data_IF_459457472825
#
_entry.id   IF_459457472825
#
_cell.length_a   1.000
_cell.length_b   1.000
_cell.length_c   1.000
_cell.angle_alpha   90.00
_cell.angle_beta   90.00
_cell.angle_gamma   90.00
#
_symmetry.space_group_name_H-M   'P 1'
#
loop_
_entity.id
_entity.type
_entity.pdbx_description
1 polymer ?
#
# COMPACT_ATOMS: atom_id res chain seq x y z
N UNK A 1 -0.61 -10.43 -9.64
CA UNK A 1 -1.82 -10.40 -11.25
C UNK A 1 -2.33 -11.65 -11.10
N UNK A 2 -3.66 -11.72 -11.05
CA UNK A 2 -4.42 -12.93 -11.37
C UNK A 2 -4.18 -13.86 -12.85
N UNK A 3 -3.25 -14.83 -12.83
CA UNK A 3 -2.93 -15.29 -14.16
C UNK A 3 -4.08 -15.33 -15.00
N UNK A 4 -5.34 -15.96 -14.67
CA UNK A 4 -6.17 -16.88 -15.38
C UNK A 4 -6.86 -15.51 -16.63
N UNK A 5 -6.22 -14.07 -16.04
CA UNK A 5 -6.97 -13.04 -16.97
C UNK A 5 -5.48 -12.81 -18.69
N UNK A 6 -5.27 -13.59 -18.63
CA UNK A 6 -4.40 -13.70 -19.89
C UNK A 6 -5.00 -14.24 -21.09
N UNK A 7 -4.90 -13.71 -22.28
CA UNK A 7 -5.78 -14.41 -23.20
C UNK A 7 -5.08 -15.71 -23.83
N UNK A 8 -4.06 -16.18 -23.47
CA UNK A 8 -3.36 -17.59 -23.60
C UNK A 8 -3.07 -18.34 -22.50
N UNK A 9 -3.94 -18.05 -21.46
CA UNK A 9 -3.98 -18.62 -20.30
C UNK A 9 -4.34 -20.41 -20.13
N UNK A 10 -3.18 -21.17 -19.83
CA UNK A 10 -3.57 -22.65 -19.58
C UNK A 10 -3.09 -22.46 -18.23
N UNK A 11 -4.10 -23.16 -17.50
CA UNK A 11 -3.63 -24.05 -16.42
C UNK A 11 -2.58 -24.20 -16.37
N UNK A 12 -1.54 -23.63 -15.37
CA UNK A 12 -0.48 -24.08 -15.13
C UNK A 12 0.00 -26.07 -14.77
N UNK A 13 0.87 -26.82 -15.60
CA UNK A 13 0.99 -28.15 -15.87
C UNK A 13 2.01 -28.27 -14.70
N UNK A 14 1.65 -29.33 -14.00
CA UNK A 14 2.75 -29.42 -13.04
C UNK A 14 4.46 -29.86 -13.47
N UNK A 15 4.82 -29.91 -14.40
CA UNK A 15 5.68 -29.76 -15.08
C UNK A 15 6.00 -28.62 -16.53
N UNK A 16 5.24 -27.33 -16.39
CA UNK A 16 5.51 -26.79 -17.15
C UNK A 16 6.58 -25.36 -16.58
N UNK A 17 7.78 -25.95 -17.09
CA UNK A 17 8.82 -24.67 -17.03
C UNK A 17 8.76 -23.51 -17.90
N UNK A 18 8.93 -22.42 -16.84
CA UNK A 18 8.69 -21.18 -17.48
C UNK A 18 9.60 -21.00 -18.33
N UNK A 19 8.84 -20.19 -19.59
CA UNK A 19 9.95 -19.37 -20.83
C UNK A 19 9.91 -18.34 -21.01
N UNK A 20 10.90 -17.53 -20.84
CA UNK A 20 12.22 -18.29 -20.46
C UNK A 20 11.99 -18.74 -18.66
N UNK A 21 12.86 -19.68 -18.45
CA UNK A 21 12.93 -19.77 -17.05
C UNK A 21 13.66 -18.65 -16.24
N UNK A 22 12.98 -18.61 -14.91
CA UNK A 22 13.38 -17.28 -13.83
C UNK A 22 14.44 -17.32 -13.74
N UNK A 23 15.23 -16.28 -13.48
CA UNK A 23 16.91 -16.37 -13.48
C UNK A 23 17.52 -17.23 -12.09
N UNK A 24 18.46 -17.87 -12.72
CA UNK A 24 18.27 -18.58 -11.59
C UNK A 24 18.75 -18.71 -10.10
N UNK A 25 18.52 -19.17 -9.14
CA UNK A 25 18.98 -18.78 -7.53
C UNK A 25 19.97 -18.14 -6.99
N UNK A 26 21.46 -18.43 -7.65
CA UNK A 26 22.48 -17.79 -7.95
C UNK A 26 22.34 -16.50 -7.92
N UNK A 27 22.11 -15.66 -8.55
CA UNK A 27 21.52 -14.37 -9.14
C UNK A 27 20.73 -13.44 -8.44
N UNK A 28 20.21 -14.25 -7.61
CA UNK A 28 19.34 -13.64 -6.29
C UNK A 28 20.37 -13.57 -5.16
N UNK A 29 20.64 -12.48 -4.15
CA UNK A 29 20.95 -12.42 -3.29
C UNK A 29 20.41 -13.80 -2.66
N UNK A 30 21.00 -14.23 -1.30
CA UNK A 30 20.55 -15.08 -0.82
C UNK A 30 19.93 -14.54 0.84
N UNK A 31 18.53 -14.67 0.38
CA UNK A 31 17.88 -13.34 1.47
C UNK A 31 17.72 -13.99 2.69
N UNK A 32 18.29 -13.48 4.18
CA UNK A 32 17.96 -14.31 5.30
C UNK A 32 15.99 -14.24 5.53
N UNK A 33 15.11 -15.17 5.63
CA UNK A 33 13.93 -14.77 5.91
C UNK A 33 13.63 -13.51 7.21
N UNK A 34 12.54 -12.61 7.02
CA UNK A 34 12.03 -11.59 7.32
C UNK A 34 12.60 -11.67 8.91
N UNK A 35 13.44 -11.31 10.08
CA UNK A 35 13.93 -11.63 10.78
C UNK A 35 13.27 -9.75 11.57
N UNK A 36 12.43 -10.74 12.64
CA UNK A 36 11.97 -9.41 13.99
C UNK A 36 13.19 -8.42 14.28
N UNK A 37 13.01 -7.25 13.92
CA UNK A 37 13.82 -6.49 14.83
C UNK A 37 14.41 -6.95 16.76
N UNK A 38 15.10 -7.17 16.91
CA UNK A 38 15.16 -7.28 18.64
C UNK A 38 15.62 -6.42 19.44
N UNK A 39 15.26 -6.00 20.45
CA UNK A 39 15.78 -5.03 21.72
C UNK A 39 17.01 -4.99 21.60
N UNK A 40 18.32 -6.70 22.06
CA UNK A 40 19.36 -6.93 21.36
C UNK A 40 20.03 -6.28 20.41
N UNK A 41 19.55 -5.74 19.53
CA UNK A 41 20.05 -4.85 18.48
C UNK A 41 20.43 -4.10 18.17
N UNK A 42 19.78 -3.09 19.39
CA UNK A 42 19.80 -2.07 19.95
C UNK A 42 21.23 -1.86 21.12
N UNK A 43 21.91 -2.64 21.54
CA UNK A 43 22.52 -3.02 22.26
C UNK A 43 23.99 -3.38 21.70
N UNK A 44 24.27 -3.50 20.60
CA UNK A 44 25.48 -3.75 20.31
C UNK A 44 26.35 -2.35 20.48
N UNK A 45 26.13 -1.01 20.67
CA UNK A 45 26.13 0.43 21.61
C UNK A 45 26.50 0.23 22.64
N UNK A 46 26.03 -0.33 23.60
CA UNK A 46 25.32 -0.21 25.17
C UNK A 46 26.82 -1.29 25.10
N UNK A 47 26.76 -2.45 25.38
CA UNK A 47 27.68 -3.66 25.56
C UNK A 47 29.52 -3.28 25.23
N UNK A 48 29.47 -2.24 24.60
CA UNK A 48 31.01 -2.03 23.83
C UNK A 48 31.39 -1.29 25.42
N UNK A 49 32.84 -2.30 25.40
CA UNK A 49 33.42 -1.32 26.77
C UNK A 49 33.90 -0.31 26.48
N UNK A 50 33.95 0.52 27.27
CA UNK A 50 33.78 1.47 27.22
C UNK A 50 35.60 1.86 26.97
N UNK A 51 36.16 2.16 26.18
CA UNK A 51 37.26 2.66 25.86
C UNK A 51 37.86 3.79 25.98
N UNK A 52 38.31 3.07 27.59
CA UNK A 52 39.11 4.06 28.65
C UNK A 52 40.18 4.56 28.04
N UNK A 53 40.97 4.35 26.73
CA UNK A 53 42.44 4.52 25.96
C UNK A 53 42.16 6.25 25.60
N UNK A 54 40.84 6.45 25.23
CA UNK A 54 40.45 7.44 23.99
C UNK A 54 40.72 8.69 25.30
N UNK A 55 40.27 8.48 26.42
CA UNK A 55 40.26 9.56 27.23
C UNK A 55 41.61 10.36 27.70
N UNK A 56 42.58 9.49 27.73
CA UNK A 56 44.27 9.69 28.15
C UNK A 56 45.14 10.27 27.21
N UNK A 57 44.71 10.30 26.08
CA UNK A 57 45.45 11.38 25.12
C UNK A 57 44.76 12.81 24.89
N UNK A 58 43.66 13.39 25.92
CA UNK A 58 43.36 14.51 25.54
C UNK A 58 43.63 15.51 26.71
N UNK A 59 44.84 15.19 27.17
CA UNK A 59 44.91 16.25 28.71
C UNK A 59 46.36 16.44 28.84
N UNK A 60 47.26 16.03 27.84
CA UNK A 60 48.63 16.67 27.74
C UNK A 60 48.90 17.83 26.47
N UNK A 61 48.48 18.60 26.24
CA UNK A 61 48.55 20.67 25.55
C UNK A 61 47.31 20.80 25.49
N UNK A 62 47.46 21.65 26.66
CA UNK A 62 47.40 23.09 26.75
C UNK A 62 48.01 23.77 28.52
N UNK A 63 48.83 24.15 28.54
CA UNK A 63 49.23 25.14 29.36
C UNK A 63 50.19 26.26 28.83
N UNK A 64 48.96 27.00 28.50
CA UNK A 64 49.90 29.01 28.72
C UNK A 64 48.67 29.92 28.37
N UNK A 65 47.84 30.39 29.25
CA UNK A 65 47.97 31.71 29.59
C UNK A 65 46.63 32.26 30.22
N UNK A 66 47.17 32.67 31.45
CA UNK A 66 46.03 33.62 32.67
C UNK A 66 44.28 34.15 31.86
N UNK A 67 43.51 34.21 32.84
CA UNK A 67 43.43 34.42 33.92
C UNK A 67 41.65 34.15 34.43
N UNK A 68 41.99 34.31 36.31
CA UNK A 68 40.85 35.21 37.44
C UNK A 68 39.38 34.03 37.21
N UNK A 69 39.19 33.44 38.35
CA UNK A 69 37.95 33.60 39.29
C UNK A 69 37.13 32.85 38.48
N UNK A 70 36.61 31.53 38.81
CA UNK A 70 36.00 31.54 40.36
C UNK A 70 35.72 30.30 40.80
N UNK A 71 35.92 29.76 42.15
CA UNK A 71 35.67 28.59 43.14
C UNK A 71 34.27 28.34 42.63
N UNK A 72 33.83 26.86 42.73
CA UNK A 72 32.99 26.01 43.55
C UNK A 72 32.87 24.83 42.72
N UNK A 73 33.10 23.87 43.71
CA UNK A 73 33.01 22.42 43.70
C UNK A 73 31.71 21.66 43.58
N UNK A 74 31.05 20.90 42.66
CA UNK A 74 29.44 20.97 43.35
C UNK A 74 30.12 19.57 43.85
N UNK A 75 29.91 18.99 44.89
CA UNK A 75 30.14 17.34 46.00
C UNK A 75 28.37 16.72 45.20
N UNK A 76 28.57 15.71 44.80
CA UNK A 76 27.52 14.51 44.17
C UNK A 76 26.78 14.11 46.01
N UNK A 77 25.57 14.82 46.21
CA UNK A 77 25.02 14.61 47.34
C UNK A 77 25.07 13.02 47.62
N UNK A 78 25.07 11.73 48.16
CA UNK A 78 24.34 10.86 48.42
C UNK A 78 23.56 10.81 49.42
N UNK A 79 21.88 10.98 49.16
CA UNK A 79 20.61 10.70 50.33
C UNK A 79 19.37 11.17 49.62
N UNK A 80 18.70 10.62 50.21
CA UNK A 80 17.02 10.16 49.12
C UNK A 80 16.30 11.34 49.84
N UNK A 81 16.30 12.70 49.88
CA UNK A 81 15.37 13.66 51.15
C UNK A 81 15.63 15.10 50.20
N UNK A 82 16.12 15.12 49.28
CA UNK A 82 16.61 16.41 48.82
C UNK A 82 15.81 16.60 47.10
N UNK A 83 14.14 15.89 47.18
CA UNK A 83 13.11 16.64 46.04
C UNK A 83 12.44 17.23 46.35
N UNK A 84 12.71 18.80 46.03
CA UNK A 84 11.80 19.91 46.41
C UNK A 84 10.44 18.84 45.23
N UNK A 85 9.03 19.64 45.33
CA UNK A 85 8.15 19.00 43.97
C UNK A 85 7.95 19.87 43.16
N UNK A 86 8.06 19.72 41.52
CA UNK A 86 7.78 20.32 40.67
C UNK A 86 5.93 20.68 40.61
N UNK A 87 6.02 22.69 40.57
CA UNK A 87 4.83 23.17 41.08
C UNK A 87 3.82 23.00 39.68
N UNK A 88 2.56 22.90 40.14
CA UNK A 88 1.07 23.01 40.12
C UNK A 88 0.78 24.51 39.34
N UNK A 89 0.23 24.57 38.57
CA UNK A 89 -1.00 25.53 38.12
C UNK A 89 -1.18 24.68 36.72
N UNK A 90 -2.69 24.32 37.40
CA UNK A 90 -3.61 24.25 36.26
C UNK A 90 -4.70 24.44 37.39
N UNK A 91 -5.82 24.95 37.07
CA UNK A 91 -6.82 25.67 37.83
C UNK A 91 -7.92 24.37 38.44
N UNK A 92 -8.37 24.86 39.45
CA UNK A 92 -9.49 24.22 40.04
C UNK A 92 -10.83 24.08 39.09
N UNK A 93 -11.87 23.19 38.97
CA UNK A 93 -13.27 22.97 38.95
C UNK A 93 -13.69 21.94 39.01
N UNK A 94 -13.88 21.43 40.51
CA UNK A 94 -14.73 20.81 41.20
C UNK A 94 -15.39 19.46 39.41
N UNK A 95 -15.78 18.60 40.45
CA UNK A 95 -15.96 18.13 41.71
C UNK A 95 -16.20 16.05 41.67
N UNK A 96 -16.06 15.69 42.12
CA UNK A 96 -16.68 14.05 42.49
C UNK A 96 -17.06 12.89 41.90
N UNK A 97 -16.19 11.96 41.53
CA UNK A 97 -15.75 10.67 42.91
C UNK A 97 -16.89 9.69 42.18
N UNK A 98 -16.04 7.80 41.82
CA UNK A 98 -16.74 7.03 41.80
C UNK A 98 -15.84 5.91 42.15
N UNK A 99 -15.13 5.21 42.99
CA UNK A 99 -14.37 4.25 43.13
C UNK A 99 -14.99 3.28 43.23
N UNK A 100 -13.97 2.34 42.54
CA UNK A 100 -14.39 0.88 42.07
C UNK A 100 -13.29 0.30 43.52
N UNK A 101 -13.87 -0.72 44.58
CA UNK A 101 -13.54 -1.80 44.84
C UNK A 101 -14.02 -3.45 44.52
N UNK A 102 -13.09 -3.88 44.28
CA UNK A 102 -13.07 -5.50 44.23
C UNK A 102 -14.39 -6.06 45.62
N UNK A 103 -14.92 -6.80 44.91
CA UNK A 103 -15.01 -8.15 45.73
C UNK A 103 -15.83 -9.26 45.11
N UNK A 104 -15.56 -10.57 44.27
CA UNK A 104 -16.13 -11.79 44.32
C UNK A 104 -16.86 -12.83 45.94
N UNK A 105 -17.65 -13.94 45.40
CA UNK A 105 -17.73 -15.01 44.49
C UNK A 105 -19.38 -15.21 45.09
N UNK A 106 -20.15 -16.16 43.94
CA UNK A 106 -20.88 -17.46 44.18
C UNK A 106 -22.11 -16.90 44.15
N UNK A 107 -23.04 -17.71 43.61
CA UNK A 107 -23.52 -19.03 43.44
C UNK A 107 -24.42 -19.30 42.73
N UNK A 108 -24.99 -20.20 41.34
CA UNK A 108 -26.27 -20.73 41.50
C UNK A 108 -27.16 -20.25 40.29
N UNK A 109 -28.23 -20.45 39.82
CA UNK A 109 -28.45 -22.27 38.88
C UNK A 109 -29.57 -21.56 38.20
N UNK A 110 -30.43 -22.33 37.38
CA UNK A 110 -31.44 -23.14 36.91
C UNK A 110 -33.07 -21.65 36.99
N UNK A 111 -33.19 -21.88 35.42
CA UNK A 111 -33.77 -23.13 34.50
C UNK A 111 -34.33 -22.66 33.54
N UNK A 112 -34.87 -23.02 32.10
CA UNK A 112 -35.86 -23.50 31.63
C UNK A 112 -36.93 -22.44 31.49
N UNK A 113 -37.98 -21.69 30.07
CA UNK A 113 -38.72 -22.44 29.14
C UNK A 113 -39.52 -21.41 28.67
N UNK A 114 -39.36 -22.08 27.23
CA UNK A 114 -40.81 -22.03 26.66
C UNK A 114 -41.76 -20.70 26.79
N UNK A 115 -43.00 -20.82 25.75
CA UNK A 115 -43.43 -20.97 24.52
C UNK A 115 -43.85 -20.04 23.83
N UNK A 116 -44.20 -19.73 22.59
CA UNK A 116 -45.59 -19.73 21.65
C UNK A 116 -45.98 -18.79 21.66
N UNK A 117 -46.55 -18.08 20.80
CA UNK A 117 -47.51 -17.87 19.54
C UNK A 117 -48.87 -16.79 19.63
N UNK A 118 -49.48 -16.69 18.64
CA UNK A 118 -51.11 -15.90 18.40
C UNK A 118 -51.17 -15.01 18.80
N UNK A 119 -51.87 -14.62 17.91
CA UNK A 119 -52.42 -14.10 16.21
C UNK A 119 -53.16 -13.19 15.83
N UNK A 120 -53.61 -12.96 14.80
CA UNK A 120 -55.00 -12.31 14.13
C UNK A 120 -55.70 -11.32 14.84
N UNK A 121 -56.29 -10.38 13.69
CA UNK A 121 -56.66 -9.83 12.34
C UNK A 121 -57.39 -8.62 12.20
N UNK A 122 -57.43 -7.73 11.15
CA UNK A 122 -58.41 -6.84 10.34
C UNK A 122 -59.62 -6.30 11.17
N UNK A 123 -59.97 -5.14 10.67
CA UNK A 123 -60.87 -4.45 10.06
C UNK A 123 -61.14 -3.19 10.40
N UNK A 124 -61.51 -2.23 8.87
CA UNK A 124 -62.68 -1.62 8.77
C UNK A 124 -62.54 0.30 9.38
N UNK A 125 -62.26 0.55 8.58
CA UNK A 125 -63.22 1.96 7.42
C UNK A 125 -63.95 3.10 8.11
N UNK A 126 -63.85 4.36 7.99
CA UNK A 126 -65.12 5.28 7.63
C UNK A 126 -64.40 6.30 6.51
N UNK A 127 -65.88 6.75 5.70
CA UNK A 127 -65.27 7.31 4.73
C UNK A 127 -66.09 8.85 4.86
N UNK A 128 -65.79 10.36 4.43
CA UNK A 128 -66.79 11.38 3.76
C UNK A 128 -65.90 12.70 3.49
N UNK A 129 -66.01 13.55 2.34
CA UNK A 129 -66.43 13.96 1.49
C UNK A 129 -66.65 15.41 1.91
N UNK A 130 -66.69 16.56 0.74
CA UNK A 130 -66.93 16.78 -0.60
C UNK A 130 -66.40 18.08 -1.30
N UNK A 131 -66.12 18.63 -2.29
CA UNK A 131 -66.43 19.47 -3.34
C UNK A 131 -65.53 20.59 -2.98
N UNK A 132 -64.89 21.60 -4.26
CA UNK A 132 -64.71 21.30 -5.43
C UNK A 132 -64.10 22.03 -6.56
N UNK A 133 -63.81 21.60 -8.27
CA UNK A 133 -63.26 22.58 -8.87
C UNK A 133 -62.44 23.43 -8.91
N UNK A 134 -61.42 23.52 -10.12
CA UNK A 134 -61.76 22.83 -11.99
C UNK A 134 -60.55 23.22 -12.53
N UNK A 135 -59.99 22.35 -13.28
CA UNK A 135 -59.48 22.73 -14.68
C UNK A 135 -58.40 21.22 -15.25
N UNK A 136 -59.26 20.86 -16.35
CA UNK A 136 -58.01 20.38 -17.49
C UNK A 136 -56.93 19.36 -17.83
N UNK A 137 -57.77 18.06 -17.86
CA UNK A 137 -57.36 17.11 -19.27
C UNK A 137 -55.61 16.95 -19.55
N UNK A 138 -55.76 15.46 -19.19
CA UNK A 138 -54.45 14.30 -20.02
C UNK A 138 -55.09 14.33 -21.18
N UNK A 139 -53.78 13.94 -22.35
CA UNK A 139 -53.37 12.52 -21.98
C UNK A 139 -52.30 13.11 -23.51
N UNK A 140 -50.83 12.59 -23.75
CA UNK A 140 -50.76 11.29 -23.94
C UNK A 140 -49.04 11.47 -24.93
N UNK A 141 -48.53 10.16 -24.97
CA UNK A 141 -47.24 10.00 -25.11
C UNK A 141 -46.72 10.51 -26.51
N UNK A 142 -45.94 10.63 -26.71
CA UNK A 142 -44.47 11.33 -27.96
C UNK A 142 -43.21 10.73 -27.59
N UNK A 143 -42.74 9.71 -27.77
CA UNK A 143 -41.51 8.80 -27.94
C UNK A 143 -41.51 9.54 -29.58
N UNK A 144 -40.02 10.05 -29.69
CA UNK A 144 -39.03 10.60 -30.79
C UNK A 144 -39.12 12.14 -31.39
N UNK A 145 -38.71 12.65 -30.55
CA UNK A 145 -38.06 13.95 -30.54
C UNK A 145 -37.12 14.76 -29.82
N UNK A 146 -35.82 14.54 -29.90
CA UNK A 146 -34.43 15.21 -29.25
C UNK A 146 -33.09 14.69 -29.64
N UNK A 147 -32.50 14.93 -30.42
CA UNK A 147 -31.55 14.60 -31.38
C UNK A 147 -30.90 15.70 -30.42
N UNK A 148 -29.71 15.36 -30.04
CA UNK A 148 -28.51 15.91 -29.84
C UNK A 148 -28.24 17.46 -28.76
N UNK A 149 -28.53 16.90 -27.25
CA UNK A 149 -27.44 18.14 -26.30
C UNK A 149 -26.56 16.88 -26.16
N UNK A 150 -25.54 16.91 -26.62
CA UNK A 150 -23.92 16.75 -25.70
C UNK A 150 -23.98 17.71 -24.42
N UNK A 151 -24.01 16.70 -23.21
CA UNK A 151 -24.05 17.68 -21.94
C UNK A 151 -22.37 18.13 -21.98
N UNK A 152 -22.01 19.24 -21.99
CA UNK A 152 -20.97 19.84 -21.81
C UNK A 152 -20.23 19.76 -20.27
N UNK A 153 -19.33 18.49 -20.60
CA UNK A 153 -18.41 17.97 -18.88
C UNK A 153 -17.57 19.39 -18.61
N UNK A 154 -18.12 20.91 -19.18
CA UNK A 154 -17.43 21.88 -18.44
C UNK A 154 -17.69 22.40 -17.44
N UNK A 155 -18.88 22.10 -17.17
CA UNK A 155 -19.72 22.99 -15.54
C UNK A 155 -19.53 22.65 -14.41
N UNK A 156 -18.58 21.26 -14.05
CA UNK A 156 -19.19 20.71 -12.87
C UNK A 156 -17.18 20.03 -12.72
N UNK A 157 -16.60 20.54 -12.82
CA UNK A 157 -14.64 20.13 -13.23
C UNK A 157 -14.22 21.87 -12.63
N UNK A 158 -13.41 21.07 -11.93
CA UNK A 158 -12.58 22.16 -11.40
C UNK A 158 -11.56 23.10 -13.08
N UNK A 159 -11.20 24.51 -12.56
CA UNK A 159 -11.29 25.25 -13.78
C UNK A 159 -10.09 25.53 -14.15
N UNK A 160 -9.88 25.23 -15.36
CA UNK A 160 -8.00 24.94 -16.05
C UNK A 160 -7.73 26.26 -15.92
N UNK A 161 -7.45 27.45 -15.77
CA UNK A 161 -6.90 28.38 -15.07
C UNK A 161 -6.49 28.65 -13.58
N UNK A 162 -6.81 27.52 -12.96
CA UNK A 162 -6.57 27.80 -11.14
C UNK A 162 -4.87 27.17 -11.06
N UNK A 163 -4.24 25.72 -11.78
CA UNK A 163 -3.33 24.98 -11.00
C UNK A 163 -2.78 24.35 -12.57
N UNK A 164 -1.22 24.83 -11.77
CA UNK A 164 0.27 24.70 -12.83
C UNK A 164 0.22 23.20 -13.84
N UNK A 165 1.21 23.25 -15.27
CA UNK A 165 0.46 22.36 -16.13
C UNK A 165 1.05 21.00 -15.37
N UNK A 166 0.19 20.04 -16.06
CA UNK A 166 0.31 18.89 -15.87
C UNK A 166 1.27 17.92 -16.26
N UNK A 167 2.18 18.39 -18.08
CA UNK A 167 2.55 18.69 -18.39
C UNK A 167 4.52 18.70 -17.90
N UNK A 168 4.65 19.63 -17.22
CA UNK A 168 5.73 20.05 -16.36
C UNK A 168 5.99 19.15 -16.04
N UNK A 169 7.20 18.36 -16.24
CA UNK A 169 8.06 17.18 -15.26
C UNK A 169 8.83 17.86 -14.35
N UNK A 170 8.59 17.23 -13.17
CA UNK A 170 9.99 17.98 -12.12
C UNK A 170 11.02 18.02 -12.75
N UNK A 171 12.05 18.85 -12.68
CA UNK A 171 13.56 18.81 -12.71
C UNK A 171 14.43 17.60 -12.42
N UNK A 172 14.68 16.36 -13.41
CA UNK A 172 15.17 15.28 -12.99
C UNK A 172 14.41 14.34 -13.12
N UNK A 173 13.43 14.26 -13.32
CA UNK A 173 12.97 13.03 -13.68
C UNK A 173 12.22 12.74 -15.26
N UNK A 174 12.27 11.86 -15.51
CA UNK A 174 12.29 11.43 -16.88
C UNK A 174 11.18 10.12 -17.29
N UNK A 175 10.72 10.71 -18.19
CA UNK A 175 9.26 10.09 -18.60
C UNK A 175 9.25 8.36 -18.75
N UNK A 176 8.81 7.22 -18.77
CA UNK A 176 8.89 6.25 -18.65
C UNK A 176 8.46 6.08 -20.29
N UNK A 177 9.04 4.96 -20.75
CA UNK A 177 9.42 4.80 -22.45
C UNK A 177 8.09 3.98 -22.56
N UNK A 178 7.46 4.55 -24.10
CA UNK A 178 6.47 3.87 -24.89
C UNK A 178 6.80 2.73 -25.53
N UNK A 179 7.78 2.15 -25.62
CA UNK A 179 8.51 1.53 -26.48
C UNK A 179 9.56 0.64 -25.89
N UNK A 180 9.93 -0.72 -26.16
CA UNK A 180 11.12 -1.48 -25.06
C UNK A 180 12.06 -0.56 -26.04
N UNK A 181 12.33 -0.74 -27.25
CA UNK A 181 13.85 0.12 -27.40
C UNK A 181 14.30 1.44 -27.01
N UNK A 182 13.38 2.12 -26.65
CA UNK A 182 13.83 3.60 -25.35
C UNK A 182 13.70 3.02 -24.21
N UNK A 183 13.75 1.76 -23.73
CA UNK A 183 13.05 1.83 -22.39
C UNK A 183 15.03 1.63 -21.56
N UNK A 184 14.78 2.22 -20.44
CA UNK A 184 15.94 2.02 -19.21
C UNK A 184 15.08 2.53 -17.95
N UNK A 185 15.42 1.35 -17.25
CA UNK A 185 14.96 1.22 -15.89
C UNK A 185 15.47 2.50 -14.95
N UNK A 186 14.36 2.89 -14.08
CA UNK A 186 14.09 4.32 -13.61
C UNK A 186 14.55 4.15 -12.51
N UNK A 187 15.94 5.35 -11.77
CA UNK A 187 16.71 4.83 -10.79
C UNK A 187 16.56 6.63 -10.04
N UNK A 188 15.94 7.41 -10.29
CA UNK A 188 16.09 8.46 -10.33
C UNK A 188 15.04 8.98 -8.63
N UNK A 189 15.22 8.00 -7.90
CA UNK A 189 14.23 8.27 -6.48
C UNK A 189 15.21 6.95 -5.85
N UNK A 190 15.77 5.72 -6.14
CA UNK A 190 16.42 4.83 -6.19
C UNK A 190 17.72 5.18 -5.37
N UNK A 191 17.96 5.08 -4.12
CA UNK A 191 19.09 5.56 -2.40
C UNK A 191 20.33 4.10 -3.36
N UNK A 192 21.44 5.09 -3.51
CA UNK A 192 22.47 4.42 -4.14
C UNK A 192 23.33 3.72 -2.60
N UNK A 193 23.12 4.56 -1.47
CA UNK A 193 23.66 3.91 0.06
C UNK A 193 22.53 3.90 0.47
N UNK A 194 22.71 2.55 2.00
CA UNK A 194 22.48 2.50 3.01
C UNK A 194 22.61 3.86 4.20
N UNK A 195 21.74 4.17 4.63
CA UNK A 195 22.05 5.25 6.05
C UNK A 195 22.49 4.38 7.19
N UNK A 196 21.44 3.35 7.32
CA UNK A 196 22.15 2.10 8.37
C UNK A 196 22.83 0.89 8.61
N UNK A 197 23.97 1.14 9.10
CA UNK A 197 25.21 0.14 8.98
C UNK A 197 24.73 -1.61 9.26
N UNK A 198 23.73 -1.66 9.81
CA UNK A 198 22.72 -2.84 10.42
C UNK A 198 21.67 -3.06 10.02
N UNK A 199 21.46 -2.90 8.90
CA UNK A 199 20.00 -2.85 7.95
C UNK A 199 20.14 -3.08 6.80
N UNK A 200 19.64 -4.30 6.24
CA UNK A 200 19.30 -4.20 4.73
C UNK A 200 18.57 -3.77 3.48
N UNK A 201 19.49 -3.63 2.68
CA UNK A 201 18.58 -2.99 1.49
C UNK A 201 17.77 -3.95 0.77
N UNK A 202 16.20 -2.66 1.21
CA UNK A 202 14.91 -3.64 0.67
C UNK A 202 14.42 -2.54 -0.76
N UNK A 203 13.53 -2.89 -1.71
CA UNK A 203 13.02 -2.76 -2.85
C UNK A 203 11.81 -3.08 -2.65
N UNK A 204 11.33 -2.48 -2.55
CA UNK A 204 9.16 -2.83 -3.21
C UNK A 204 8.60 -2.99 -4.19
N UNK A 205 8.09 -3.15 -4.68
CA UNK A 205 7.45 -3.54 -5.54
C UNK A 205 6.29 -3.98 -5.58
N UNK A 206 4.97 -2.81 -6.45
CA UNK A 206 3.52 -3.36 -6.74
C UNK A 206 3.38 -3.89 -7.94
N UNK A 207 3.00 -4.79 -8.13
CA UNK A 207 2.40 -5.26 -9.68
C UNK A 207 0.67 -5.11 -9.71
N UNK A 208 0.40 -4.60 -10.65
CA UNK A 208 -0.80 -3.98 -10.60
C UNK A 208 -1.59 -3.53 -11.88
N UNK A 209 -3.07 -3.54 -11.93
CA UNK A 209 -4.09 -2.90 -13.16
C UNK A 209 -3.66 -1.67 -13.16
N UNK A 210 -3.79 -1.01 -11.84
CA UNK A 210 -3.24 0.67 -11.84
C UNK A 210 -4.28 1.09 -12.91
N UNK A 211 -5.88 0.79 -12.84
CA UNK A 211 -6.99 1.13 -14.00
C UNK A 211 -8.16 2.18 -12.95
N UNK A 212 -7.81 3.20 -12.86
CA UNK A 212 -6.64 3.99 -12.15
C UNK A 212 -5.95 4.03 -10.95
N UNK A 213 -4.78 4.14 -10.64
CA UNK A 213 -4.04 4.04 -9.52
C UNK A 213 -4.78 5.32 -8.65
N UNK A 214 -5.21 4.91 -7.38
CA UNK A 214 -5.81 5.78 -6.35
C UNK A 214 -5.15 5.80 -5.13
N UNK A 215 -5.69 6.90 -4.16
CA UNK A 215 -4.85 6.95 -2.79
C UNK A 215 -4.52 6.13 -2.06
N UNK A 216 -5.48 4.68 -2.34
CA UNK A 216 -5.32 3.66 -1.51
C UNK A 216 -3.91 2.98 -2.03
N UNK A 217 -3.93 2.95 -3.28
CA UNK A 217 -2.22 2.28 -3.57
C UNK A 217 -0.97 3.26 -3.31
N UNK A 218 -1.38 4.33 -3.10
CA UNK A 218 -0.24 4.93 -2.37
C UNK A 218 0.03 4.90 -1.02
N UNK A 219 -1.69 4.60 -0.36
CA UNK A 219 -0.91 4.85 0.86
C UNK A 219 -0.70 3.01 1.14
N UNK A 220 -1.03 2.08 0.35
CA UNK A 220 -0.22 1.09 0.67
C UNK A 220 1.51 0.79 0.90
N UNK A 221 2.35 1.67 -0.29
CA UNK A 221 3.61 1.93 0.22
C UNK A 221 4.13 2.60 1.51
N UNK A 222 3.17 3.78 1.74
CA UNK A 222 3.23 4.21 3.38
C UNK A 222 3.21 3.20 4.79
N UNK A 223 2.06 2.36 4.61
CA UNK A 223 1.74 1.29 5.42
C UNK A 223 2.72 0.26 5.51
N UNK A 224 3.34 -0.05 4.38
CA UNK A 224 4.65 -1.25 4.15
C UNK A 224 5.52 -0.70 5.07
N UNK A 225 6.18 0.64 4.54
CA UNK A 225 7.38 1.30 5.24
C UNK A 225 6.79 1.45 6.79
N UNK A 226 5.87 2.29 7.26
CA UNK A 226 5.75 2.28 8.94
C UNK A 226 5.93 0.63 9.40
N UNK A 227 5.70 -0.35 8.66
CA UNK A 227 5.48 -2.16 9.25
C UNK A 227 7.30 -2.40 9.49
N UNK A 228 7.66 -1.98 8.00
CA UNK A 228 9.03 -2.84 7.30
C UNK A 228 10.33 -2.10 8.72
N UNK A 229 10.17 -0.59 9.17
CA UNK A 229 10.51 0.34 10.09
C UNK A 229 10.71 0.07 11.02
N UNK A 230 9.17 -0.69 11.41
CA UNK A 230 9.27 -1.10 13.04
C UNK A 230 9.35 -2.42 13.50
N UNK A 231 9.31 -3.43 12.11
CA UNK A 231 8.98 -4.50 12.66
C UNK A 231 10.36 -5.52 12.31
N UNK A 232 11.18 -5.05 11.39
CA UNK A 232 12.13 -5.73 10.79
C UNK A 232 13.70 -4.85 10.30
N UNK A 233 14.64 -5.70 10.03
CA UNK A 233 16.09 -5.18 9.98
C UNK A 233 16.46 -4.66 8.25
N UNK A 234 15.28 -4.19 8.20
CA UNK A 234 15.41 -4.01 6.60
C UNK A 234 15.15 -2.17 6.50
N UNK A 235 16.37 -1.49 5.19
CA UNK A 235 15.83 -0.19 4.74
C UNK A 235 15.31 -0.16 3.79
N UNK A 236 14.19 1.11 3.45
CA UNK A 236 13.77 0.60 2.42
C UNK A 236 14.54 1.78 1.01
N UNK A 237 14.96 1.35 0.39
CA UNK A 237 15.89 2.04 -0.61
C UNK A 237 14.87 2.71 -2.13
N UNK A 238 13.97 1.84 -2.36
CA UNK A 238 12.87 2.31 -3.01
C UNK A 238 11.74 1.60 -3.41
N UNK A 239 11.03 2.17 -3.79
CA UNK A 239 9.43 1.46 -4.26
C UNK A 239 8.86 2.32 -5.66
N UNK A 240 8.14 0.49 -6.38
CA UNK A 240 8.11 0.80 -7.96
C UNK A 240 6.28 0.13 -7.70
N UNK A 241 5.52 1.18 -8.48
CA UNK A 241 4.50 0.23 -8.97
C UNK A 241 4.90 0.30 -10.48
N UNK A 242 4.55 -1.47 -10.74
CA UNK A 242 4.73 -2.15 -12.00
C UNK A 242 3.57 -1.98 -12.95
N UNK A 243 3.00 -1.28 -13.55
CA UNK A 243 1.88 -1.95 -14.49
C UNK A 243 1.36 -2.66 -14.95
N UNK A 244 0.58 -3.39 -14.89
CA UNK A 244 0.49 -4.65 -16.25
C UNK A 244 0.30 -4.40 -17.28
N UNK A 245 0.70 -5.57 -18.44
CA UNK A 245 0.63 -5.47 -20.04
C UNK A 245 -1.04 -5.43 -20.25
N UNK A 246 -1.36 -5.02 -21.30
CA UNK A 246 -2.90 -4.67 -21.96
C UNK A 246 -2.84 -6.07 -22.41
N UNK A 247 -2.01 -6.96 -22.71
CA UNK A 247 -2.39 -8.82 -22.77
C UNK A 247 -3.29 -9.19 -21.61
N UNK A 248 -2.89 -8.69 -20.16
CA UNK A 248 -3.95 -8.83 -19.29
C UNK A 248 -5.12 -8.19 -19.64
N UNK A 249 -6.10 -8.97 -20.11
CA UNK A 249 -7.20 -9.19 -20.73
C UNK A 249 -8.25 -8.92 -19.47
N UNK A 250 -8.46 -7.96 -18.49
CA UNK A 250 -9.21 -7.45 -17.30
C UNK A 250 -10.29 -6.93 -18.15
N UNK A 251 -11.75 -6.68 -18.17
CA UNK A 251 -12.60 -6.09 -18.38
C UNK A 251 -12.60 -4.54 -17.72
N UNK A 252 -12.78 -3.65 -17.91
CA UNK A 252 -12.46 -2.18 -17.91
C UNK A 252 -10.93 -1.61 -17.67
N UNK A 253 -9.99 -2.30 -18.62
CA UNK A 253 -8.66 -1.73 -18.74
C UNK A 253 -8.04 -0.54 -19.24
N UNK A 254 -7.56 0.26 -18.87
CA UNK A 254 -7.42 1.66 -19.89
C UNK A 254 -6.02 1.08 -20.54
N UNK A 255 -5.51 1.87 -21.79
CA UNK A 255 -4.62 1.60 -22.34
C UNK A 255 -3.46 1.52 -21.17
N UNK A 256 -2.03 0.84 -21.93
CA UNK A 256 -1.29 0.67 -20.47
C UNK A 256 -0.40 1.94 -20.30
N UNK A 257 -0.32 2.33 -21.51
CA UNK A 257 0.79 4.05 -21.25
C UNK A 257 -0.15 4.92 -21.09
N UNK A 258 -1.49 5.02 -21.00
CA UNK A 258 -2.39 5.91 -19.87
C UNK A 258 -1.98 5.71 -18.35
N UNK A 259 -2.01 4.24 -17.99
CA UNK A 259 -2.07 3.63 -16.31
C UNK A 259 -0.83 3.86 -16.17
N UNK A 260 0.28 3.62 -17.13
CA UNK A 260 1.76 3.83 -16.40
C UNK A 260 1.68 5.18 -16.42
N UNK A 261 1.19 6.84 -17.14
CA UNK A 261 1.47 7.67 -17.65
C UNK A 261 0.41 8.33 -15.87
N UNK A 262 -0.54 8.03 -15.13
CA UNK A 262 -1.48 8.30 -14.48
C UNK A 262 -0.63 7.89 -12.95
N UNK A 263 0.36 6.76 -13.32
CA UNK A 263 0.97 6.13 -11.87
C UNK A 263 2.16 7.31 -11.82
N UNK A 264 2.73 7.74 -12.36
CA UNK A 264 3.91 8.78 -12.80
C UNK A 264 3.25 9.80 -12.30
N UNK A 265 1.96 10.14 -13.21
CA UNK A 265 1.77 11.61 -12.33
C UNK A 265 0.63 11.77 -10.55
N UNK A 266 0.71 10.38 -10.30
CA UNK A 266 0.46 10.60 -8.86
C UNK A 266 1.90 10.26 -8.34
N UNK A 267 2.95 9.75 -8.28
CA UNK A 267 3.86 9.51 -7.89
C UNK A 267 4.80 10.76 -8.13
N UNK A 268 4.65 11.44 -8.61
CA UNK A 268 6.06 12.93 -9.36
C UNK A 268 5.36 14.19 -7.57
N UNK A 269 4.08 14.28 -7.71
CA UNK A 269 3.57 15.37 -6.80
C UNK A 269 3.54 15.15 -5.52
N UNK A 270 3.03 13.67 -4.90
CA UNK A 270 2.82 13.32 -3.47
C UNK A 270 3.88 11.76 -2.73
N UNK A 271 5.24 11.70 -3.56
CA UNK A 271 6.12 11.08 -3.15
C UNK A 271 7.56 11.65 -3.50
N UNK A 272 8.57 11.32 -2.63
CA UNK A 272 9.98 11.60 -2.68
C UNK A 272 10.78 10.02 -2.63
N UNK A 273 10.20 9.01 -2.81
CA UNK A 273 10.69 7.45 -3.03
C UNK A 273 10.17 6.58 -4.01
N UNK A 274 8.70 6.90 -4.29
CA UNK A 274 8.35 5.72 -5.41
C UNK A 274 8.72 6.14 -7.05
N UNK A 275 8.81 5.11 -7.68
CA UNK A 275 8.84 5.28 -9.39
C UNK A 275 7.69 4.59 -9.95
N UNK A 276 8.11 4.35 -10.99
CA UNK A 276 6.96 3.91 -11.88
C UNK A 276 7.67 3.32 -12.94
N UNK A 277 8.01 1.86 -13.12
CA UNK A 277 8.87 1.18 -14.18
C UNK A 277 7.74 0.29 -15.20
N UNK A 278 8.02 0.87 -16.45
CA UNK A 278 7.08 0.49 -17.49
C UNK A 278 7.18 -1.04 -17.92
N UNK A 279 8.43 -1.40 -17.83
CA UNK A 279 8.92 -2.99 -18.51
C UNK A 279 7.97 -3.86 -18.40
N UNK A 280 7.21 -3.88 -17.70
CA UNK A 280 6.22 -4.98 -17.78
C UNK A 280 5.06 -4.57 -18.70
N UNK A 281 4.28 -3.51 -18.93
CA UNK A 281 3.78 -3.24 -19.68
C UNK A 281 4.34 -2.84 -21.46
N UNK A 282 5.69 -3.01 -21.27
CA UNK A 282 5.68 -2.92 -23.12
C UNK A 282 6.27 -4.20 -23.00
N UNK A 283 6.18 -5.40 -22.34
CA UNK A 283 5.97 -6.98 -23.26
C UNK A 283 4.54 -7.53 -23.91
N UNK A 284 5.28 -7.66 -24.96
CA UNK A 284 4.21 -7.92 -25.81
C UNK A 284 3.03 -9.35 -25.32
N UNK A 285 4.10 -10.03 -24.29
CA UNK A 285 2.95 -11.38 -24.16
C UNK A 285 2.38 -10.62 -22.58
N UNK A 286 1.26 -11.40 -21.84
CA UNK A 286 1.40 -11.43 -20.16
C UNK A 286 2.49 -11.87 -19.93
N UNK A 287 3.07 -10.78 -18.96
CA UNK A 287 4.02 -11.39 -18.12
C UNK A 287 3.56 -11.44 -16.55
N UNK A 288 4.14 -12.98 -16.18
CA UNK A 288 3.77 -13.41 -14.90
C UNK A 288 4.50 -12.56 -13.78
N UNK A 289 4.05 -11.91 -12.83
CA UNK A 289 4.74 -11.87 -11.45
C UNK A 289 6.12 -12.13 -11.42
N UNK A 290 6.43 -13.73 -10.97
CA UNK A 290 8.04 -13.65 -10.95
C UNK A 290 8.51 -13.39 -12.01
N UNK A 291 8.52 -13.34 -13.05
CA UNK A 291 9.41 -12.61 -14.22
C UNK A 291 9.87 -11.03 -13.89
N UNK A 292 9.00 -10.48 -13.41
CA UNK A 292 8.55 -9.06 -13.33
C UNK A 292 9.82 -9.01 -11.77
N UNK A 293 9.16 -9.48 -10.48
CA UNK A 293 10.63 -9.93 -9.62
C UNK A 293 12.00 -10.01 -10.25
N UNK A 294 11.84 -11.16 -10.89
CA UNK A 294 12.92 -11.14 -11.77
C UNK A 294 13.88 -10.23 -12.44
N UNK A 295 13.45 -9.04 -13.38
CA UNK A 295 13.77 -8.11 -13.84
C UNK A 295 14.19 -7.16 -12.98
N UNK A 296 13.15 -7.02 -12.11
CA UNK A 296 14.11 -6.15 -10.56
C UNK A 296 15.11 -6.54 -10.04
N UNK A 297 15.54 -7.77 -10.16
CA UNK A 297 16.26 -8.79 -9.61
C UNK A 297 17.57 -8.16 -10.46
N UNK A 298 17.74 -8.28 -11.38
CA UNK A 298 18.45 -8.23 -12.57
C UNK A 298 19.17 -7.14 -12.47
N UNK A 299 18.16 -5.72 -12.49
CA UNK A 299 18.43 -4.21 -12.87
C UNK A 299 18.81 -3.85 -11.94
N UNK A 300 18.72 -4.28 -10.51
CA UNK A 300 19.43 -3.87 -8.98
C UNK A 300 20.49 -4.92 -8.56
N UNK A 301 20.71 -5.90 -8.64
CA UNK A 301 21.15 -6.77 -7.93
C UNK A 301 22.69 -7.08 -9.16
N UNK A 302 21.92 -7.55 -10.26
CA UNK A 302 22.68 -8.04 -11.11
C UNK A 302 23.59 -6.86 -12.02
N UNK A 303 22.86 -6.01 -12.87
CA UNK A 303 23.64 -4.78 -13.46
C UNK A 303 24.19 -3.34 -12.72
N UNK A 304 23.73 -3.90 -11.53
CA UNK A 304 24.51 -2.26 -10.68
C UNK A 304 24.94 -3.27 -9.39
N UNK A 305 24.92 -4.07 -9.56
CA UNK A 305 25.99 -5.26 -8.25
C UNK A 305 25.55 -4.90 -7.09
N UNK A 306 23.97 -4.04 -6.78
CA UNK A 306 23.36 -3.93 -5.38
C UNK A 306 23.34 -2.50 -5.18
N UNK A 307 23.22 -2.58 -3.75
CA UNK A 307 23.48 -1.07 -3.33
C UNK A 307 24.77 -0.72 -2.08
N UNK A 308 25.10 0.24 -2.05
CA UNK A 308 26.27 0.49 -1.46
C UNK A 308 25.66 0.81 -0.22
N UNK A 309 27.14 -0.08 1.12
CA UNK A 309 26.91 -0.09 2.38
C UNK A 309 27.26 1.07 2.96
N UNK A 310 27.37 1.32 4.71
CA UNK A 310 27.42 2.73 4.88
C UNK A 310 29.54 2.41 4.79
N UNK A 311 30.08 1.18 4.87
CA UNK A 311 31.98 1.11 4.67
C UNK A 311 31.91 1.07 3.15
N UNK A 312 31.23 1.39 2.45
CA UNK A 312 31.38 1.18 0.55
C UNK A 312 31.49 0.11 -0.34
N UNK A 313 31.10 -1.28 0.73
CA UNK A 313 31.12 -2.51 -0.07
C UNK A 313 29.50 -2.71 -0.91
N UNK A 314 29.44 -3.45 -1.73
CA UNK A 314 28.52 -3.47 -2.29
C UNK A 314 27.35 -4.61 -1.41
N UNK A 315 26.06 -4.56 -1.55
CA UNK A 315 25.59 -5.69 -0.68
C UNK A 315 24.04 -5.92 -1.46
N UNK A 316 23.47 -7.02 -2.05
CA UNK A 316 22.26 -7.79 -2.52
C UNK A 316 21.61 -6.97 -1.52
N UNK A 317 20.21 -6.31 -2.35
CA UNK A 317 19.16 -5.84 -2.57
C UNK A 317 17.93 -6.83 -2.22
N UNK A 318 17.46 -7.12 -1.55
CA UNK A 318 16.27 -7.84 -1.13
C UNK A 318 15.09 -7.53 -2.39
N UNK A 319 14.17 -8.27 -2.82
CA UNK A 319 13.03 -7.27 -4.10
C UNK A 319 11.72 -7.93 -3.06
N UNK A 320 11.17 -7.58 -2.79
CA UNK A 320 9.37 -7.87 -2.09
C UNK A 320 8.43 -7.43 -2.88
N UNK A 321 7.15 -8.38 -3.20
CA UNK A 321 6.23 -7.90 -3.59
C UNK A 321 5.02 -7.39 -2.86
N UNK A 322 4.86 -6.27 -3.32
CA UNK A 322 3.53 -5.36 -2.18
C UNK A 322 2.50 -5.61 -2.84
N UNK A 323 1.54 -6.16 -1.93
CA UNK A 323 -0.28 -6.68 -2.12
C UNK A 323 -0.66 -6.30 -1.62
N UNK A 324 -2.25 -6.42 -1.77
CA UNK A 324 -3.39 -6.29 -0.66
C UNK A 324 -3.92 -7.96 -0.76
N UNK A 325 -4.90 -8.40 0.53
CA UNK A 325 -5.62 -9.40 0.63
C UNK A 325 -5.85 -9.99 -0.43
N UNK A 326 -6.65 -9.48 -1.57
CA UNK A 326 -7.17 -10.29 -2.73
C UNK A 326 -6.40 -10.63 -3.57
N UNK A 327 -4.76 -10.74 -3.53
CA UNK A 327 -3.52 -11.37 -4.21
C UNK A 327 -3.32 -12.41 -3.68
N UNK A 328 -3.62 -12.35 -2.42
CA UNK A 328 -2.94 -13.58 -1.18
C UNK A 328 -4.05 -14.95 -1.45
N UNK A 329 -5.10 -13.90 -1.55
CA UNK A 329 -6.37 -15.08 -2.00
C UNK A 329 -6.75 -15.66 -2.95
N UNK A 330 -6.32 -14.91 -3.76
CA UNK A 330 -6.14 -15.23 -5.68
C UNK A 330 -5.03 -16.52 -5.79
N UNK A 331 -4.18 -16.75 -4.46
CA UNK A 331 -2.89 -17.18 -4.82
C UNK A 331 -3.91 -18.90 -4.21
N UNK A 332 -4.13 -19.09 -3.45
CA UNK A 332 -5.20 -20.02 -3.16
C UNK A 332 -6.14 -20.38 -4.05
N UNK A 333 -6.50 -19.84 -5.02
CA UNK A 333 -7.26 -20.45 -6.26
C UNK A 333 -6.78 -21.68 -6.61
N UNK A 334 -7.86 -22.85 -7.22
CA UNK A 334 -6.67 -23.89 -7.96
C UNK A 334 -6.11 -23.21 -9.42
N UNK A 335 -5.64 -23.62 -9.98
CA UNK A 335 -5.12 -23.69 -11.48
C UNK A 335 -5.01 -22.04 -11.63
N UNK A 336 -4.95 -21.30 -10.37
CA UNK A 336 -4.30 -19.64 -10.94
C UNK A 336 -3.28 -19.47 -11.13
N UNK A 337 -2.35 -20.08 -10.17
CA UNK A 337 -1.25 -19.65 -10.20
C UNK A 337 -0.12 -21.38 -9.82
N UNK A 338 0.99 -21.00 -10.90
CA UNK A 338 1.74 -22.28 -10.74
C UNK A 338 2.41 -22.41 -9.57
N UNK A 339 2.75 -23.88 -8.54
CA UNK A 339 3.08 -23.47 -7.52
C UNK A 339 4.91 -23.40 -7.64
N UNK A 340 5.79 -23.56 -8.94
CA UNK A 340 6.97 -23.17 -9.05
C UNK A 340 6.90 -21.61 -9.12
N UNK A 341 5.93 -20.44 -9.23
CA UNK A 341 5.77 -19.36 -9.55
C UNK A 341 5.59 -19.01 -7.84
N UNK A 342 4.78 -19.63 -6.88
CA UNK A 342 4.73 -19.87 -5.95
C UNK A 342 6.19 -19.72 -5.16
N UNK A 343 6.88 -21.18 -5.30
CA UNK A 343 7.90 -21.20 -4.54
C UNK A 343 8.70 -19.87 -4.93
N UNK A 344 9.18 -19.65 -5.80
CA UNK A 344 9.60 -18.22 -6.98
C UNK A 344 9.62 -17.04 -5.79
N UNK A 345 8.07 -16.93 -6.26
CA UNK A 345 8.29 -15.57 -5.70
C UNK A 345 8.22 -15.53 -3.80
N UNK A 346 7.72 -16.13 -2.98
CA UNK A 346 7.37 -16.36 -1.23
C UNK A 346 9.02 -16.72 -1.34
N UNK A 347 9.58 -17.93 -1.95
CA UNK A 347 10.84 -18.13 -1.27
C UNK A 347 12.06 -17.38 -1.71
N UNK A 348 11.93 -16.97 -2.59
CA UNK A 348 13.54 -16.28 -2.57
C UNK A 348 13.48 -14.79 -3.18
N UNK A 349 12.43 -14.26 -2.88
CA UNK A 349 11.74 -12.61 -2.74
C UNK A 349 11.11 -12.05 -1.81
N UNK A 350 9.78 -12.58 -1.39
CA UNK A 350 9.13 -12.01 0.14
C UNK A 350 7.70 -11.23 -0.55
N UNK A 351 6.30 -11.07 0.27
CA UNK A 351 5.75 -10.34 0.36
C UNK A 351 5.50 -9.69 1.42
N UNK A 352 5.24 -8.32 0.75
CA UNK A 352 4.36 -7.55 1.90
C UNK A 352 2.87 -7.38 1.34
N UNK A 353 1.76 -8.14 2.56
CA UNK A 353 0.38 -8.12 2.62
C UNK A 353 -0.12 -7.25 3.11
N UNK A 354 -1.06 -6.39 2.52
CA UNK A 354 -1.84 -5.56 3.72
C UNK A 354 -3.05 -6.38 3.45
N UNK A 355 -3.65 -6.52 4.75
CA UNK A 355 -4.60 -7.24 5.19
C UNK A 355 -5.68 -6.38 5.43
N UNK A 356 -7.23 -6.53 4.63
CA UNK A 356 -8.14 -5.78 4.69
C UNK A 356 -9.04 -6.04 5.35
N UNK A 357 -10.10 -5.53 5.98
CA UNK A 357 -11.76 -5.97 6.42
C UNK A 357 -11.91 -7.32 5.67
N UNK A 358 -12.29 -8.07 6.27
CA UNK A 358 -12.78 -9.27 6.18
C UNK A 358 -11.81 -10.50 5.46
N UNK A 359 -10.77 -10.34 5.04
CA UNK A 359 -10.06 -10.84 4.72
C UNK A 359 -8.95 -11.60 5.77
N UNK A 360 -8.78 -12.95 6.35
CA UNK A 360 -7.67 -13.63 7.10
C UNK A 360 -6.85 -14.18 6.75
N UNK A 361 -6.20 -13.10 6.81
CA UNK A 361 -4.66 -13.40 5.26
C UNK A 361 -3.69 -14.92 6.47
N UNK A 362 -4.00 -14.76 8.06
CA UNK A 362 -2.73 -15.58 8.53
C UNK A 362 -3.70 -16.88 8.63
N UNK A 363 -4.93 -16.45 8.84
CA UNK A 363 -5.74 -18.15 8.54
C UNK A 363 -5.27 -18.80 7.20
N UNK A 364 -5.55 -17.88 6.22
CA UNK A 364 -5.11 -18.36 4.86
C UNK A 364 -3.34 -18.78 4.82
N UNK A 365 -2.64 -18.35 5.33
CA UNK A 365 -0.98 -19.08 5.21
C UNK A 365 -0.94 -20.40 5.82
N UNK A 366 -1.75 -20.02 6.81
CA UNK A 366 -1.46 -21.35 7.62
C UNK A 366 -2.30 -23.10 7.02
N UNK A 367 -3.38 -22.23 6.38
CA UNK A 367 -4.37 -23.37 5.14
C UNK A 367 -3.55 -24.05 3.82
N UNK A 368 -2.70 -23.32 3.56
CA UNK A 368 -1.86 -23.54 2.32
C UNK A 368 -0.84 -23.84 2.40
N UNK A 369 0.29 -25.36 2.09
CA UNK A 369 1.26 -26.07 2.18
C UNK A 369 2.41 -25.01 1.77
N UNK A 370 2.37 -24.46 0.60
CA UNK A 370 3.94 -23.53 -0.36
C UNK A 370 3.06 -22.48 0.77
N UNK A 371 2.12 -21.48 1.22
CA UNK A 371 2.21 -20.37 1.83
C UNK A 371 2.99 -20.90 3.61
N UNK A 372 2.15 -21.63 4.33
CA UNK A 372 3.13 -21.78 5.22
C UNK A 372 4.90 -22.39 5.17
N UNK A 373 5.13 -22.59 4.22
CA UNK A 373 6.43 -23.32 4.42
C UNK A 373 7.18 -21.90 3.78
N UNK A 374 6.78 -20.80 2.76
CA UNK A 374 7.28 -19.36 2.95
C UNK A 374 7.04 -18.64 4.05
N UNK A 375 6.30 -18.73 5.57
CA UNK A 375 5.95 -18.28 5.67
C UNK A 375 6.58 -16.74 6.79
N UNK A 376 7.80 -17.05 7.08
CA UNK A 376 8.91 -16.39 7.25
C UNK A 376 9.39 -15.37 6.79
N UNK A 377 8.96 -15.40 5.03
CA UNK A 377 9.08 -14.69 4.07
C UNK A 377 7.98 -13.41 3.41
N UNK A 378 6.82 -13.55 4.53
CA UNK A 378 5.68 -13.12 4.27
C UNK A 378 5.78 -12.13 5.58
N UNK A 379 5.83 -10.78 5.38
CA UNK A 379 4.77 -9.96 6.56
C UNK A 379 3.43 -9.34 6.17
N UNK A 380 2.65 -9.70 7.15
CA UNK A 380 1.02 -9.41 7.04
C UNK A 380 1.14 -7.70 8.10
N UNK A 381 0.73 -6.99 7.13
CA UNK A 381 0.45 -5.59 7.53
C UNK A 381 -0.80 -5.40 7.45
N UNK A 382 -1.60 -4.60 9.22
CA UNK A 382 -2.61 -4.79 9.39
C UNK A 382 -3.36 -3.47 9.09
N UNK A 383 -4.61 -3.04 8.23
CA UNK A 383 -5.17 -1.77 7.88
C UNK A 383 -5.54 -0.83 9.41
N UNK A 384 -5.03 -0.11 9.80
CA UNK A 384 -5.40 0.49 11.16
C UNK A 384 -6.71 1.72 10.41
N UNK A 385 -6.52 2.31 9.58
CA UNK A 385 -7.65 3.21 9.38
C UNK A 385 -7.86 2.71 7.71
N UNK A 386 -9.21 2.37 8.02
CA UNK A 386 -10.24 1.71 6.91
C UNK A 386 -10.04 2.59 5.47
N UNK A 387 -9.91 2.40 4.31
CA UNK A 387 -9.96 3.34 3.34
C UNK A 387 -9.97 1.74 2.25
N UNK A 388 -11.16 1.82 1.93
CA UNK A 388 -11.75 0.65 0.34
C UNK A 388 -12.05 1.55 -0.77
N UNK A 389 -10.92 2.77 -1.17
CA UNK A 389 -11.27 3.31 -2.48
C UNK A 389 -10.25 2.77 -3.64
N UNK A 390 -11.00 1.71 -3.96
CA UNK A 390 -11.00 0.56 -5.24
C UNK A 390 -11.30 1.56 -6.58
N UNK A 391 -10.30 1.16 -7.65
CA UNK A 391 -10.40 1.57 -8.75
C UNK A 391 -11.67 1.00 -9.98
N UNK A 392 -11.94 0.02 -9.53
CA UNK A 392 -13.72 -0.50 -9.79
C UNK A 392 -14.89 0.77 -9.61
N UNK A 393 -14.74 0.79 -8.10
CA UNK A 393 -15.66 2.03 -7.73
C UNK A 393 -15.17 3.64 -8.33
N UNK A 394 -14.07 3.89 -8.42
CA UNK A 394 -13.75 4.65 -9.20
C UNK A 394 -14.38 4.94 -10.80
N UNK A 395 -14.19 4.01 -11.46
CA UNK A 395 -14.39 3.84 -12.67
C UNK A 395 -16.10 3.97 -13.15
N UNK A 396 -16.75 3.43 -12.00
CA UNK A 396 -18.26 3.24 -11.29
C UNK A 396 -18.94 4.69 -11.56
N UNK A 397 -17.89 5.21 -10.26
CA UNK A 397 -18.21 7.42 -10.24
C UNK A 397 -17.84 7.88 -11.65
N UNK A 398 -17.37 7.46 -12.91
CA UNK A 398 -16.78 8.62 -13.76
C UNK A 398 -18.00 7.82 -14.40
N UNK A 399 -18.46 6.72 -14.63
CA UNK A 399 -19.39 6.72 -15.40
C UNK A 399 -20.50 7.18 -15.61
N UNK A 400 -21.18 7.09 -13.94
CA UNK A 400 -22.30 8.07 -13.30
C UNK A 400 -22.31 9.63 -13.10
N UNK A 401 -21.11 10.15 -13.77
CA UNK A 401 -20.85 11.15 -13.52
C UNK A 401 -20.63 12.09 -11.99
N UNK A 402 -20.64 10.77 -11.43
CA UNK A 402 -19.84 11.36 -10.00
C UNK A 402 -18.65 11.93 -9.91
N UNK A 403 -18.62 12.88 -8.86
CA UNK A 403 -17.14 13.24 -8.48
C UNK A 403 -16.29 12.49 -7.68
N UNK A 404 -14.91 12.23 -8.27
CA UNK A 404 -13.82 11.69 -7.62
C UNK A 404 -12.96 12.67 -7.30
N UNK A 405 -13.25 13.53 -6.88
CA UNK A 405 -12.17 14.56 -6.36
C UNK A 405 -11.98 13.84 -4.90
N UNK A 406 -10.38 14.21 -4.16
CA UNK A 406 -10.02 14.02 -3.19
C UNK A 406 -10.09 11.96 -2.96
N UNK A 407 -10.61 11.11 -3.86
CA UNK A 407 -10.10 9.68 -3.97
C UNK A 407 -8.80 9.42 -4.92
N UNK A 408 -8.34 10.61 -5.38
CA UNK A 408 -7.02 10.05 -6.85
C UNK A 408 -6.55 11.92 -6.64
N UNK A 409 -5.04 11.80 -6.76
CA UNK A 409 -4.30 13.15 -6.87
C UNK A 409 -4.55 13.46 -7.78
N UNK A 410 -5.32 15.25 -7.92
CA UNK A 410 -6.06 16.03 -8.98
C UNK A 410 -4.96 15.78 -10.25
N UNK A 411 -3.51 15.85 -10.33
CA UNK A 411 -3.32 15.33 -11.49
C UNK A 411 -3.92 14.09 -12.50
N UNK A 412 -3.80 13.39 -11.96
CA UNK A 412 -4.63 12.00 -11.83
C UNK A 412 -5.89 12.05 -12.34
N UNK A 413 -6.72 12.90 -11.87
CA UNK A 413 -8.07 13.29 -12.34
C UNK A 413 -8.53 14.09 -13.28
N UNK A 414 -7.51 15.26 -13.55
CA UNK A 414 -7.22 15.85 -14.99
C UNK A 414 -6.92 15.03 -15.90
N UNK A 415 -5.96 14.21 -15.80
CA UNK A 415 -5.30 13.48 -17.12
C UNK A 415 -6.63 12.40 -17.90
N UNK A 416 -7.35 12.00 -16.44
CA UNK A 416 -8.69 11.13 -17.05
C UNK A 416 -9.51 12.23 -17.49
N UNK A 417 -10.21 13.45 -17.48
CA UNK A 417 -10.58 14.36 -18.27
C UNK A 417 -10.53 14.33 -19.18
N UNK A 418 -9.15 15.07 -19.45
CA UNK A 418 -8.64 16.00 -20.67
C UNK A 418 -8.43 14.36 -21.85
N UNK A 419 -8.33 13.32 -21.54
CA UNK A 419 -8.54 12.04 -22.58
C UNK A 419 -10.12 11.16 -22.26
N UNK A 420 -10.89 11.91 -21.97
CA UNK A 420 -11.93 11.64 -21.56
C UNK A 420 -12.36 9.70 -21.55
N UNK A 421 -11.53 9.29 -20.66
CA UNK A 421 -10.91 8.26 -19.96
C UNK A 421 -12.26 7.58 -19.26
N UNK A 422 -12.49 6.07 -19.37
CA UNK A 422 -13.66 5.40 -18.64
C UNK A 422 -15.11 5.94 -18.81
N UNK A 423 -15.41 6.99 -19.14
CA UNK A 423 -16.66 7.50 -19.64
C UNK A 423 -17.72 6.43 -19.79
N UNK A 424 -17.16 6.21 -21.62
CA UNK A 424 -17.71 5.02 -22.03
C UNK A 424 -18.21 3.60 -22.18
N UNK A 425 -16.79 3.55 -21.31
CA UNK A 425 -16.70 2.02 -21.14
C UNK A 425 -17.96 1.13 -20.24
N UNK A 426 -18.03 0.39 -20.76
CA UNK A 426 -19.39 -0.72 -20.02
C UNK A 426 -18.28 -2.24 -19.62
N UNK A 427 -18.76 -2.36 -17.97
CA UNK A 427 -18.08 -3.11 -17.26
C UNK A 427 -19.90 -4.27 -16.29
N UNK A 428 -19.30 -5.88 -16.74
CA UNK A 428 -20.47 -6.35 -15.83
C UNK A 428 -20.24 -6.09 -14.49
N UNK A 429 -21.58 -6.17 -14.17
CA UNK A 429 -22.15 -5.79 -12.86
C UNK A 429 -21.68 -6.65 -11.83
N UNK A 430 -21.35 -7.71 -12.12
CA UNK A 430 -20.17 -8.83 -11.20
C UNK A 430 -19.12 -8.38 -10.76
N UNK A 431 -18.63 -7.64 -11.66
CA UNK A 431 -17.13 -7.04 -11.44
C UNK A 431 -17.16 -5.94 -10.25
N UNK A 432 -18.25 -5.16 -10.48
CA UNK A 432 -18.33 -3.97 -9.48
C UNK A 432 -19.29 -4.39 -7.94
N UNK A 433 -19.50 -5.59 -7.96
CA UNK A 433 -19.98 -6.02 -6.84
C UNK A 433 -19.14 -7.19 -6.13
N UNK A 434 -18.24 -8.04 -6.74
CA UNK A 434 -17.38 -9.13 -6.53
C UNK A 434 -16.17 -8.32 -5.75
N UNK A 435 -15.85 -6.93 -5.53
CA UNK A 435 -14.86 -6.15 -4.90
C UNK A 435 -15.75 -6.42 -3.37
N UNK A 436 -15.74 -7.33 -2.66
CA UNK A 436 -17.12 -7.58 -1.82
C UNK A 436 -16.24 -7.12 -0.30
N UNK A 437 -17.54 -6.20 0.31
CA UNK A 437 -17.34 -5.39 1.58
C UNK A 437 -16.52 -6.14 2.80
#
# INVERSE_FOLDING_TARGET
MDPTRDPDFKPPSPNEQLQPPPDPKSTIPKSVPIVPFVPADLNETIDAPFNLEAVSHAHKNQNKKSTKNKKNKNHIPLNQFDFQPLSTNISEDEIIESGSQNSSPKTNAIDSEDDTNHNDEKTKASQNTTTTDTDSNATTLDYNRMSGTRVSFSTLGVLKSQIADLEEVPHGIVRQARTLENYEFPTHRLSKKLQDPNKLPLVIVACGSFSPITYLHLRMFEMALDAVIEQTRFEIVGGYYSPVSDNYNKSGLAPAHHRVRMCELACERTSSWLMVDAWESLQVNYTRTAKVLDHFNHEINVKRGGIQSVTGEKIGCKIMLLAGGDLIESMGEPNVWADQDLHHILGNYGCLILERTGSDVRSFLLSHDIMYEHRRNVLVISQLIYNDISSTKIRLFLRRGMSIQYLLPNSVIRYIQEHGLYVNSSEPVKQVLDSKD
#
